data_IF_099927535355
#
_entry.id   IF_099927535355
#
_cell.length_a   1.000
_cell.length_b   1.000
_cell.length_c   1.000
_cell.angle_alpha   90.00
_cell.angle_beta   90.00
_cell.angle_gamma   90.00
#
_symmetry.space_group_name_H-M   'P 1'
#
loop_
_entity.id
_entity.type
_entity.pdbx_description
1 polymer ?
#
# COMPACT_ATOMS: atom_id res chain seq x y z
N UNK A 1 -21.08 -50.28 10.81
CA UNK A 1 -21.35 -49.06 10.26
C UNK A 1 -20.34 -48.79 11.75
N UNK A 2 -18.86 -48.74 11.15
CA UNK A 2 -18.07 -47.74 12.46
C UNK A 2 -18.23 -45.94 12.18
N UNK A 3 -18.57 -45.62 13.22
CA UNK A 3 -18.09 -44.28 12.62
C UNK A 3 -16.97 -44.11 12.64
N UNK A 4 -16.34 -42.88 11.37
CA UNK A 4 -15.26 -42.35 11.35
C UNK A 4 -14.95 -41.26 12.03
N UNK A 5 -13.59 -41.38 13.06
CA UNK A 5 -13.57 -40.16 13.66
C UNK A 5 -12.82 -38.85 13.10
N UNK A 6 -13.97 -37.84 13.66
CA UNK A 6 -12.98 -36.66 12.90
C UNK A 6 -12.40 -36.14 13.22
N UNK A 7 -11.47 -35.67 11.81
CA UNK A 7 -9.81 -35.12 11.75
C UNK A 7 -10.52 -33.83 11.46
N UNK A 8 -9.92 -32.73 12.75
CA UNK A 8 -9.96 -31.76 12.09
C UNK A 8 -9.23 -30.76 13.66
N UNK A 9 -9.29 -29.63 13.69
CA UNK A 9 -8.69 -28.84 14.43
C UNK A 9 -9.39 -28.89 16.14
N UNK A 10 -10.58 -29.48 15.85
CA UNK A 10 -11.52 -29.66 17.50
C UNK A 10 -10.56 -30.10 18.34
N UNK A 11 -9.76 -31.17 18.36
CA UNK A 11 -9.08 -32.19 19.16
C UNK A 11 -8.42 -31.27 19.84
N UNK A 12 -8.39 -30.20 19.00
CA UNK A 12 -6.40 -29.17 20.45
C UNK A 12 -7.48 -28.94 20.99
N UNK A 13 -8.91 -28.17 21.15
CA UNK A 13 -9.82 -27.73 22.56
C UNK A 13 -10.22 -28.70 23.63
N UNK A 14 -10.34 -30.33 23.00
CA UNK A 14 -10.71 -31.02 24.06
C UNK A 14 -10.64 -31.39 25.47
N UNK A 15 -9.22 -30.70 25.71
CA UNK A 15 -8.43 -30.29 26.66
C UNK A 15 -7.87 -29.31 27.53
N UNK A 16 -8.95 -28.30 27.44
CA UNK A 16 -9.38 -26.85 27.82
C UNK A 16 -10.22 -26.44 28.70
N UNK A 17 -10.66 -27.70 29.23
CA UNK A 17 -11.55 -27.31 29.92
C UNK A 17 -11.59 -26.72 31.37
N UNK A 18 -11.55 -25.85 32.46
CA UNK A 18 -11.57 -25.45 33.38
C UNK A 18 -10.86 -26.63 34.62
N UNK A 19 -11.59 -27.47 34.68
CA UNK A 19 -11.67 -29.20 35.10
C UNK A 19 -10.40 -29.34 35.12
N UNK A 20 -9.88 -29.45 33.60
CA UNK A 20 -8.57 -30.49 33.29
C UNK A 20 -7.34 -29.18 33.72
N UNK A 21 -7.67 -27.86 33.73
CA UNK A 21 -6.69 -26.94 34.18
C UNK A 21 -6.74 -26.78 35.67
N UNK A 22 -6.63 -27.28 36.18
CA UNK A 22 -6.72 -27.40 37.86
C UNK A 22 -7.51 -25.75 38.71
N UNK A 23 -8.71 -25.49 37.95
CA UNK A 23 -9.26 -24.34 37.65
C UNK A 23 -9.00 -22.83 36.89
N UNK A 24 -8.00 -22.76 36.50
CA UNK A 24 -7.23 -21.34 35.70
C UNK A 24 -8.17 -21.72 34.41
N UNK A 25 -8.63 -20.81 34.09
CA UNK A 25 -8.81 -20.17 32.55
C UNK A 25 -7.94 -19.95 31.37
N UNK A 26 -7.88 -20.35 30.15
CA UNK A 26 -6.97 -20.17 29.31
C UNK A 26 -6.58 -19.03 29.07
N UNK A 27 -7.54 -17.80 29.34
CA UNK A 27 -7.23 -16.36 29.58
C UNK A 27 -6.02 -16.04 30.46
N UNK A 28 -6.06 -16.69 31.75
CA UNK A 28 -5.41 -16.29 32.62
C UNK A 28 -3.75 -17.58 32.14
N UNK A 29 -4.08 -18.11 31.79
CA UNK A 29 -2.71 -18.81 31.30
C UNK A 29 -2.40 -18.29 30.25
N UNK A 30 -2.77 -17.31 29.18
CA UNK A 30 -2.73 -16.25 28.14
C UNK A 30 -1.82 -15.39 29.03
N UNK A 31 -2.28 -14.78 29.49
CA UNK A 31 -1.92 -13.42 30.26
C UNK A 31 -0.48 -13.30 31.24
N UNK A 32 -0.61 -15.00 31.77
CA UNK A 32 0.33 -15.20 32.47
C UNK A 32 1.47 -15.47 31.72
N UNK A 33 1.51 -16.06 30.23
CA UNK A 33 2.49 -16.22 29.48
C UNK A 33 2.99 -14.89 29.12
N UNK A 34 1.75 -13.80 28.69
CA UNK A 34 2.65 -12.42 28.13
C UNK A 34 3.09 -12.25 29.31
N UNK A 35 2.96 -11.77 30.43
CA UNK A 35 3.54 -11.58 31.78
C UNK A 35 4.83 -11.98 31.66
N UNK A 36 5.34 -12.88 30.95
CA UNK A 36 6.72 -13.81 30.60
C UNK A 36 6.81 -14.80 32.25
N UNK A 37 5.89 -15.19 32.38
CA UNK A 37 5.44 -16.11 33.75
C UNK A 37 5.80 -15.37 35.16
N UNK A 38 5.67 -14.25 35.07
CA UNK A 38 5.87 -13.63 36.26
C UNK A 38 4.89 -12.73 36.76
N UNK A 39 4.76 -13.05 38.41
CA UNK A 39 5.71 -13.82 38.83
C UNK A 39 5.26 -15.29 39.07
N UNK A 40 5.72 -15.84 39.21
CA UNK A 40 5.44 -17.18 39.78
C UNK A 40 4.32 -17.56 40.13
N UNK A 41 3.58 -18.42 39.44
CA UNK A 41 2.36 -19.10 40.11
C UNK A 41 2.19 -19.97 40.35
N UNK A 42 2.24 -20.78 41.68
CA UNK A 42 2.29 -22.15 42.34
C UNK A 42 1.71 -23.32 41.64
N UNK A 43 0.24 -22.06 41.24
CA UNK A 43 -0.67 -23.46 41.00
C UNK A 43 -0.55 -23.62 39.79
N UNK A 44 -0.51 -22.47 38.60
CA UNK A 44 -0.11 -22.74 37.22
C UNK A 44 1.04 -24.08 37.25
N UNK A 45 1.97 -23.52 37.73
CA UNK A 45 2.99 -24.31 37.55
C UNK A 45 3.67 -25.66 37.82
N UNK A 46 2.81 -26.02 38.86
CA UNK A 46 2.77 -27.24 39.44
C UNK A 46 1.84 -28.16 38.49
N UNK A 47 0.67 -27.50 37.96
CA UNK A 47 -0.64 -28.31 37.31
C UNK A 47 0.12 -28.80 36.02
N UNK A 48 0.19 -29.90 35.79
CA UNK A 48 0.76 -30.67 34.82
C UNK A 48 -0.67 -29.71 33.23
N UNK A 49 -1.66 -29.99 33.56
CA UNK A 49 -2.34 -29.36 32.61
C UNK A 49 -1.92 -27.78 32.43
N UNK A 50 -2.49 -27.08 33.11
CA UNK A 50 -1.27 -25.44 32.97
C UNK A 50 -0.11 -25.89 32.03
N UNK A 51 0.87 -26.51 32.27
CA UNK A 51 2.36 -26.28 31.95
C UNK A 51 1.50 -27.20 30.54
N UNK A 52 0.84 -27.90 29.59
CA UNK A 52 0.78 -28.20 28.79
C UNK A 52 -0.21 -27.53 27.91
N UNK A 53 -1.06 -27.17 28.95
CA UNK A 53 -1.54 -25.83 27.64
C UNK A 53 -0.70 -24.61 27.73
N UNK A 54 0.00 -24.06 28.48
CA UNK A 54 1.32 -22.85 28.06
C UNK A 54 2.16 -23.21 27.07
N UNK A 55 2.58 -24.66 27.12
CA UNK A 55 3.62 -24.65 25.92
C UNK A 55 2.69 -25.07 24.59
N UNK A 56 1.65 -25.25 24.47
CA UNK A 56 0.70 -25.09 23.46
C UNK A 56 -0.12 -23.55 22.88
N UNK A 57 0.09 -22.64 23.75
CA UNK A 57 -0.02 -21.16 24.18
C UNK A 57 0.97 -20.88 23.24
N UNK A 58 2.65 -20.89 23.72
CA UNK A 58 3.35 -20.66 23.15
C UNK A 58 3.73 -21.03 22.23
N UNK A 59 3.61 -22.22 21.53
CA UNK A 59 3.48 -22.53 20.09
C UNK A 59 2.32 -21.86 19.35
N UNK A 60 1.82 -21.45 19.27
CA UNK A 60 0.25 -20.89 19.06
C UNK A 60 1.21 -19.66 18.50
N UNK A 61 1.48 -18.97 19.50
CA UNK A 61 2.23 -17.53 19.17
C UNK A 61 3.52 -17.82 18.35
N UNK A 62 4.60 -18.63 18.52
CA UNK A 62 5.30 -18.43 17.56
C UNK A 62 5.04 -18.65 16.26
N UNK A 63 4.35 -19.75 15.86
CA UNK A 63 3.79 -19.99 14.54
C UNK A 63 3.28 -18.42 13.79
N UNK A 64 2.13 -18.10 14.84
CA UNK A 64 1.40 -16.49 13.93
C UNK A 64 2.63 -15.43 14.15
N UNK A 65 3.71 -15.54 14.77
CA UNK A 65 4.53 -14.43 14.78
C UNK A 65 5.38 -14.68 13.54
N UNK A 66 5.88 -16.05 13.38
CA UNK A 66 6.30 -16.33 11.79
C UNK A 66 5.49 -16.54 10.76
N UNK A 67 4.18 -16.37 10.54
CA UNK A 67 3.13 -16.28 9.56
C UNK A 67 3.35 -14.42 9.53
N UNK A 68 3.00 -13.70 10.35
CA UNK A 68 3.24 -12.22 10.57
C UNK A 68 4.69 -12.05 10.07
N UNK A 69 5.57 -12.47 9.93
CA UNK A 69 6.90 -12.06 9.51
C UNK A 69 7.44 -12.01 8.28
N UNK A 70 6.53 -13.85 7.91
CA UNK A 70 6.26 -14.18 6.40
C UNK A 70 5.73 -12.89 5.47
N UNK A 71 4.78 -12.40 6.06
CA UNK A 71 3.68 -11.23 5.53
C UNK A 71 4.38 -10.31 5.50
N UNK A 72 5.14 -9.87 6.86
CA UNK A 72 5.78 -8.54 6.62
C UNK A 72 7.02 -8.46 5.51
N UNK A 73 7.75 -9.29 5.34
CA UNK A 73 8.71 -10.01 4.19
C UNK A 73 8.25 -9.84 2.83
N UNK A 74 7.01 -10.46 2.22
CA UNK A 74 6.07 -10.23 1.36
C UNK A 74 5.25 -8.90 1.02
N UNK A 75 5.71 -8.38 2.16
CA UNK A 75 5.38 -6.91 1.57
C UNK A 75 6.25 -5.74 1.33
N UNK A 76 7.67 -5.77 2.26
CA UNK A 76 8.40 -5.52 1.54
C UNK A 76 9.34 -5.59 0.58
N UNK A 77 8.98 -6.83 -0.39
CA UNK A 77 9.70 -7.24 -1.45
C UNK A 77 8.40 -6.70 -2.32
N UNK A 78 6.95 -6.45 -2.47
CA UNK A 78 5.87 -5.72 -2.68
C UNK A 78 6.23 -4.76 -2.89
N UNK A 79 6.82 -3.35 -1.75
CA UNK A 79 7.39 -2.30 -1.97
C UNK A 79 8.14 -1.65 -2.90
N UNK A 80 9.11 -3.15 -2.73
CA UNK A 80 10.98 -2.49 -3.46
C UNK A 80 10.61 -2.56 -4.91
N UNK A 81 9.59 -4.08 -4.99
CA UNK A 81 9.61 -4.18 -6.52
C UNK A 81 8.72 -2.82 -6.91
N UNK A 82 7.57 -2.47 -6.29
CA UNK A 82 6.46 -1.16 -6.74
C UNK A 82 8.03 0.23 -6.68
N UNK A 83 8.38 0.55 -5.97
CA UNK A 83 9.45 1.36 -6.17
C UNK A 83 10.11 1.54 -7.17
N UNK A 84 10.97 0.08 -7.49
CA UNK A 84 12.13 -0.26 -8.43
C UNK A 84 10.92 -0.03 -10.17
N UNK A 85 10.07 -0.17 -10.07
CA UNK A 85 8.93 0.01 -11.21
C UNK A 85 8.82 1.25 -11.43
N UNK A 86 8.44 2.13 -10.86
CA UNK A 86 8.25 3.67 -10.25
C UNK A 86 9.87 4.40 -10.71
N UNK A 87 10.69 4.05 -10.20
CA UNK A 87 12.36 4.23 -10.15
C UNK A 87 12.46 3.87 -12.40
N UNK A 88 11.70 2.88 -12.71
CA UNK A 88 12.31 2.68 -14.33
C UNK A 88 11.30 3.30 -14.84
N UNK A 89 10.31 3.39 -14.59
CA UNK A 89 9.06 4.52 -15.47
C UNK A 89 9.64 5.45 -15.45
N UNK A 90 9.68 6.38 -14.28
CA UNK A 90 10.96 7.70 -14.07
C UNK A 90 11.98 7.68 -15.49
N UNK A 91 12.77 6.90 -15.09
CA UNK A 91 13.73 6.73 -16.00
C UNK A 91 14.06 6.55 -17.53
N UNK A 92 12.29 5.76 -17.72
CA UNK A 92 11.98 6.13 -19.17
C UNK A 92 11.38 6.58 -19.84
N UNK A 93 10.73 7.35 -18.86
CA UNK A 93 10.01 9.00 -19.15
C UNK A 93 10.50 10.15 -19.23
N UNK A 94 11.86 10.03 -18.44
CA UNK A 94 12.87 11.04 -18.93
C UNK A 94 13.15 11.63 -20.39
N UNK A 95 12.94 10.44 -20.85
CA UNK A 95 13.16 10.83 -22.42
C UNK A 95 12.66 11.94 -22.97
N UNK A 96 13.34 12.64 -24.03
CA UNK A 96 12.23 14.20 -24.22
C UNK A 96 11.02 13.67 -24.72
N UNK A 97 11.53 12.48 -25.58
CA UNK A 97 9.38 12.06 -26.18
C UNK A 97 9.50 13.86 -27.18
N UNK A 98 8.27 13.72 -27.52
CA UNK A 98 7.39 14.58 -28.60
C UNK A 98 8.00 15.83 -28.07
N UNK A 99 8.32 16.93 -29.09
CA UNK A 99 8.08 18.38 -29.13
C UNK A 99 6.86 19.12 -29.07
N UNK A 100 6.22 19.49 -28.06
CA UNK A 100 5.16 20.41 -28.05
C UNK A 100 5.17 21.73 -28.18
N UNK A 101 4.70 22.18 -29.43
CA UNK A 101 4.36 24.03 -29.74
C UNK A 101 4.02 24.48 -28.47
N UNK A 102 4.76 25.70 -28.32
CA UNK A 102 4.08 26.73 -27.62
C UNK A 102 3.80 27.87 -28.34
N UNK A 103 3.01 28.94 -28.02
CA UNK A 103 2.83 29.85 -29.02
C UNK A 103 3.50 30.94 -28.27
N UNK A 104 4.43 31.46 -29.59
CA UNK A 104 4.88 32.71 -29.44
C UNK A 104 4.19 33.75 -29.75
N UNK A 105 3.96 35.08 -29.26
CA UNK A 105 3.99 36.62 -30.69
C UNK A 105 4.56 36.77 -31.87
N UNK A 106 6.00 36.19 -31.49
CA UNK A 106 6.42 36.61 -32.46
C UNK A 106 6.62 34.98 -33.50
N UNK A 107 5.84 35.31 -34.90
CA UNK A 107 6.11 33.61 -35.73
C UNK A 107 6.97 33.50 -36.02
N UNK A 108 7.92 34.13 -36.12
CA UNK A 108 9.30 33.32 -36.83
C UNK A 108 10.25 32.75 -35.36
N UNK A 109 9.64 32.97 -34.40
CA UNK A 109 10.31 32.06 -32.68
C UNK A 109 9.36 30.79 -32.68
N UNK A 110 10.35 29.66 -32.64
CA UNK A 110 9.66 28.60 -32.43
C UNK A 110 9.68 28.06 -31.39
N UNK A 111 8.93 28.00 -30.00
CA UNK A 111 9.29 27.34 -28.82
C UNK A 111 8.36 26.39 -28.65
N UNK A 112 8.88 25.51 -28.27
CA UNK A 112 8.47 23.97 -27.99
C UNK A 112 9.23 23.39 -26.52
N UNK A 113 8.25 22.41 -25.57
CA UNK A 113 8.58 21.91 -24.43
C UNK A 113 8.69 20.03 -24.98
N UNK A 114 9.59 19.86 -23.92
CA UNK A 114 9.65 18.18 -24.19
C UNK A 114 8.36 17.45 -23.91
N UNK A 115 7.70 16.50 -24.43
CA UNK A 115 6.72 15.40 -23.86
C UNK A 115 6.94 14.86 -22.13
N UNK A 116 8.53 14.75 -21.85
CA UNK A 116 8.99 14.38 -20.51
C UNK A 116 8.85 15.26 -19.91
N UNK A 117 9.28 17.30 -19.90
CA UNK A 117 8.84 17.98 -19.18
C UNK A 117 7.64 17.92 -18.84
N UNK A 118 6.49 18.19 -19.77
CA UNK A 118 5.09 17.74 -19.30
C UNK A 118 4.61 16.60 -18.39
N UNK A 119 5.07 15.40 -18.73
CA UNK A 119 4.61 14.67 -17.73
C UNK A 119 5.45 14.64 -16.22
N UNK A 120 6.85 15.53 -16.60
CA UNK A 120 7.59 16.12 -14.95
C UNK A 120 6.69 16.93 -14.04
N UNK A 121 6.07 18.00 -15.00
CA UNK A 121 5.20 18.76 -14.28
C UNK A 121 3.29 18.22 -13.63
N UNK A 122 2.95 17.18 -14.46
CA UNK A 122 1.93 16.17 -14.30
C UNK A 122 2.22 15.73 -13.13
N UNK A 123 3.48 14.99 -12.74
CA UNK A 123 4.11 14.28 -11.96
C UNK A 123 4.16 15.03 -10.45
N UNK A 124 4.35 16.37 -10.87
CA UNK A 124 4.65 17.14 -9.81
C UNK A 124 3.85 18.08 -8.97
N UNK A 125 2.86 18.14 -9.80
CA UNK A 125 1.29 18.21 -9.59
C UNK A 125 0.75 17.80 -9.22
N UNK A 126 0.63 16.18 -8.93
CA UNK A 126 -0.22 15.23 -8.72
C UNK A 126 0.68 14.48 -7.49
N UNK A 127 1.78 14.86 -7.07
CA UNK A 127 2.41 14.28 -5.68
C UNK A 127 2.00 16.07 -4.84
N UNK A 128 2.00 16.72 -5.33
CA UNK A 128 1.73 18.04 -4.73
C UNK A 128 0.44 17.88 -3.62
N UNK A 129 -0.26 17.12 -4.23
CA UNK A 129 -1.70 16.76 -3.63
C UNK A 129 -1.61 16.54 -1.83
N UNK A 130 -0.75 15.82 -1.45
CA UNK A 130 -0.22 15.06 -0.05
C UNK A 130 -0.81 13.94 0.01
N UNK A 131 -0.70 12.49 -0.16
CA UNK A 131 -0.82 11.28 0.13
C UNK A 131 -0.54 10.55 -1.04
N UNK A 132 -0.78 11.20 -2.14
CA UNK A 132 -0.41 10.39 -3.58
C UNK A 132 1.06 10.13 -4.10
N UNK A 133 0.89 8.94 -4.70
CA UNK A 133 2.69 9.12 -5.81
C UNK A 133 2.59 8.67 -7.27
N UNK A 134 2.81 10.09 -7.90
CA UNK A 134 2.10 9.93 -9.57
C UNK A 134 3.11 8.86 -9.96
N UNK A 135 2.86 7.43 -10.65
CA UNK A 135 3.75 6.87 -11.47
C UNK A 135 3.73 6.94 -12.45
N UNK A 136 3.34 6.34 -13.42
CA UNK A 136 2.97 6.33 -15.17
C UNK A 136 2.61 7.67 -15.04
N UNK A 137 3.10 8.52 -16.55
CA UNK A 137 1.77 9.23 -17.08
C UNK A 137 2.20 8.87 -18.63
N UNK A 138 1.20 8.85 -19.10
CA UNK A 138 0.89 9.14 -20.64
C UNK A 138 0.01 10.05 -21.56
N UNK A 139 0.73 10.31 -22.27
CA UNK A 139 -0.28 11.35 -23.28
C UNK A 139 -0.70 10.94 -24.21
N UNK A 140 -2.19 10.85 -24.46
CA UNK A 140 -2.70 10.07 -25.66
C UNK A 140 -3.32 10.89 -26.29
N UNK A 141 -2.38 11.00 -27.70
CA UNK A 141 -3.25 12.03 -28.95
C UNK A 141 -1.72 12.86 -29.68
N UNK A 142 -2.25 13.29 -30.06
CA UNK A 142 -0.34 13.92 -31.26
C UNK A 142 -0.73 15.74 -30.37
N UNK A 143 0.54 15.37 -29.50
CA UNK A 143 1.01 16.28 -28.86
C UNK A 143 1.76 17.68 -29.58
N UNK A 144 1.94 17.31 -30.79
CA UNK A 144 2.68 18.23 -31.95
C UNK A 144 1.64 18.89 -32.67
N UNK A 145 0.75 18.59 -32.64
CA UNK A 145 -0.43 19.56 -33.31
C UNK A 145 -0.81 20.35 -32.53
N UNK A 146 -0.80 21.18 -32.44
CA UNK A 146 -1.72 22.81 -31.56
C UNK A 146 -2.79 22.37 -31.76
N UNK A 147 -4.17 22.28 -30.36
CA UNK A 147 -5.43 22.41 -30.17
C UNK A 147 -5.99 20.84 -30.52
N UNK A 148 -5.14 20.18 -30.85
CA UNK A 148 -5.63 18.51 -31.35
C UNK A 148 -5.98 18.17 -30.04
N UNK A 149 -7.06 17.39 -29.86
CA UNK A 149 -7.57 16.75 -27.78
C UNK A 149 -6.54 15.54 -27.57
N UNK A 150 -6.03 15.76 -26.26
CA UNK A 150 -5.16 14.83 -25.45
C UNK A 150 -5.62 14.48 -24.45
N UNK A 151 -5.46 13.28 -24.13
CA UNK A 151 -6.44 12.45 -23.34
C UNK A 151 -4.93 12.64 -21.56
N UNK A 152 -5.08 12.53 -20.64
CA UNK A 152 -4.05 12.55 -19.86
C UNK A 152 -4.20 11.47 -19.30
N UNK A 153 -3.18 9.95 -18.94
CA UNK A 153 -3.78 9.47 -17.87
C UNK A 153 -2.82 8.95 -16.95
N UNK A 154 -3.06 9.02 -15.65
CA UNK A 154 -1.79 8.88 -14.66
C UNK A 154 -2.13 7.81 -13.92
N UNK A 155 -1.23 7.25 -13.29
CA UNK A 155 -1.41 5.94 -12.30
C UNK A 155 -0.74 6.16 -11.00
N UNK A 156 -1.37 6.07 -9.82
CA UNK A 156 -0.82 6.68 -8.66
C UNK A 156 -0.98 5.13 -7.51
N UNK A 157 -0.13 5.66 -6.72
CA UNK A 157 -0.40 4.91 -5.11
C UNK A 157 -0.33 6.15 -4.40
N UNK A 158 -1.21 5.60 -3.48
CA UNK A 158 -1.51 6.36 -2.49
C UNK A 158 -1.65 6.02 -1.19
N UNK A 159 -1.49 6.85 -0.18
CA UNK A 159 -1.51 6.77 0.99
C UNK A 159 -2.72 5.99 1.78
N UNK A 160 -3.07 4.97 2.51
CA UNK A 160 -3.88 4.60 3.27
C UNK A 160 -4.60 5.54 4.48
N UNK A 161 -5.66 5.61 4.50
CA UNK A 161 -6.73 6.85 4.99
C UNK A 161 -7.82 7.44 4.83
N UNK A 162 -6.83 8.76 3.45
CA UNK A 162 -7.80 9.54 2.81
C UNK A 162 -9.56 8.54 1.44
N UNK A 163 -10.03 9.86 1.48
CA UNK A 163 -11.19 9.02 0.54
C UNK A 163 -10.51 9.03 -0.40
N UNK A 164 -10.37 7.92 -1.27
CA UNK A 164 -9.89 8.10 -2.38
C UNK A 164 -10.38 8.81 -3.50
N UNK A 165 -11.93 8.83 -3.49
CA UNK A 165 -12.75 9.44 -4.39
C UNK A 165 -12.59 11.00 -4.26
N UNK A 166 -12.30 11.26 -3.38
CA UNK A 166 -11.76 12.64 -3.25
C UNK A 166 -10.47 13.02 -3.64
N UNK A 167 -9.11 12.29 -3.14
CA UNK A 167 -8.08 12.20 -3.20
C UNK A 167 -7.95 12.45 -4.79
N UNK A 168 -8.48 11.22 -5.70
CA UNK A 168 -8.47 11.32 -7.21
C UNK A 168 -9.14 12.56 -8.12
N UNK A 169 -9.92 12.97 -7.12
CA UNK A 169 -10.68 14.18 -7.75
C UNK A 169 -9.44 15.36 -7.53
N UNK A 170 -9.17 15.51 -6.44
CA UNK A 170 -7.79 16.76 -6.20
C UNK A 170 -6.61 16.57 -6.94
N UNK A 171 -6.11 15.28 -7.41
CA UNK A 171 -5.14 14.67 -8.15
C UNK A 171 -5.55 15.62 -9.83
N UNK A 172 -6.62 14.76 -10.18
CA UNK A 172 -6.99 15.68 -11.25
C UNK A 172 -7.68 17.05 -11.43
N UNK A 173 -7.50 17.60 -10.69
CA UNK A 173 -7.64 19.32 -10.61
C UNK A 173 -6.54 19.74 -11.02
N UNK A 174 -4.94 19.69 -9.56
CA UNK A 174 -4.17 19.94 -9.97
C UNK A 174 -3.32 19.74 -10.92
N UNK A 175 -3.80 18.42 -12.06
CA UNK A 175 -2.69 17.84 -12.82
C UNK A 175 -3.27 19.29 -13.89
N UNK A 176 -4.91 19.02 -14.56
CA UNK A 176 -5.53 20.13 -15.21
C UNK A 176 -4.92 21.28 -14.82
N UNK A 177 -5.24 22.19 -13.10
CA UNK A 177 -4.95 23.56 -13.25
C UNK A 177 -2.86 23.79 -14.17
N UNK A 178 -2.07 22.86 -13.77
CA UNK A 178 -0.69 22.72 -14.08
C UNK A 178 -0.72 22.73 -15.84
N UNK A 179 -1.40 21.80 -15.78
CA UNK A 179 -1.12 22.31 -17.95
C UNK A 179 -1.78 23.07 -18.24
N UNK A 180 -3.19 23.53 -17.70
CA UNK A 180 -3.68 24.95 -18.03
C UNK A 180 -2.81 26.02 -17.70
N UNK A 181 -1.96 26.22 -17.09
CA UNK A 181 -0.98 27.50 -16.78
C UNK A 181 0.35 27.15 -17.44
N UNK A 182 0.39 26.22 -17.76
CA UNK A 182 2.33 26.11 -18.13
C UNK A 182 2.16 25.20 -19.76
N UNK A 183 0.87 24.51 -19.94
CA UNK A 183 1.23 24.49 -21.83
C UNK A 183 -0.10 24.90 -22.44
N UNK A 184 -0.10 25.04 -23.88
CA UNK A 184 -0.82 25.21 -24.97
C UNK A 184 -1.85 23.54 -25.43
N UNK A 185 -1.96 22.74 -24.24
CA UNK A 185 -2.22 21.37 -24.71
C UNK A 185 -3.83 21.54 -24.43
N UNK A 186 -4.67 20.86 -25.07
CA UNK A 186 -5.91 20.51 -25.62
C UNK A 186 -6.26 19.58 -24.58
N UNK A 187 -6.81 19.36 -23.68
CA UNK A 187 -6.52 18.59 -22.62
C UNK A 187 -8.12 18.30 -22.15
N UNK A 188 -8.32 17.12 -23.36
CA UNK A 188 -10.24 17.05 -23.19
C UNK A 188 -10.49 15.94 -21.78
N UNK A 189 -9.82 15.06 -21.59
CA UNK A 189 -9.57 14.33 -20.09
C UNK A 189 -8.52 14.14 -19.46
N UNK A 190 -8.45 14.14 -17.96
CA UNK A 190 -7.60 13.46 -17.48
C UNK A 190 -7.96 12.21 -16.18
N UNK A 191 -7.26 10.74 -16.72
CA UNK A 191 -7.61 9.68 -16.14
C UNK A 191 -6.94 9.72 -15.00
N UNK A 192 -7.05 9.18 -13.50
CA UNK A 192 -6.40 9.18 -12.79
C UNK A 192 -6.89 7.40 -12.18
N UNK A 193 -5.80 6.35 -12.38
CA UNK A 193 -6.06 4.68 -11.82
C UNK A 193 -5.18 4.51 -10.65
N UNK A 194 -5.62 4.35 -9.50
CA UNK A 194 -5.23 3.78 -8.39
C UNK A 194 -4.55 2.94 -8.38
N UNK A 195 -3.54 2.44 -8.34
CA UNK A 195 -2.77 0.96 -8.74
C UNK A 195 -2.87 0.65 -7.37
N UNK A 196 -2.22 1.27 -6.35
CA UNK A 196 -1.67 0.48 -4.87
C UNK A 196 -2.06 1.82 -3.81
N UNK A 197 -2.27 1.00 -3.03
CA UNK A 197 -2.51 1.45 -1.73
C UNK A 197 -1.73 1.36 -0.42
N UNK A 198 -0.86 1.70 0.08
CA UNK A 198 0.24 1.82 0.95
C UNK A 198 -0.06 2.78 2.04
N UNK A 199 0.69 1.78 3.42
CA UNK A 199 0.76 2.47 4.64
C UNK A 199 1.87 3.25 4.78
N UNK A 200 1.96 4.75 5.02
CA UNK A 200 3.08 5.65 5.18
C UNK A 200 3.89 4.83 6.48
N UNK A 201 4.97 4.93 6.21
CA UNK A 201 5.79 4.70 7.57
C UNK A 201 6.06 6.18 8.20
N UNK A 202 5.87 5.59 9.45
CA UNK A 202 5.81 6.61 10.71
C UNK A 202 4.03 7.18 11.32
N UNK A 203 3.33 6.33 11.27
CA UNK A 203 2.47 5.99 11.17
C UNK A 203 1.73 5.50 12.72
N UNK A 204 2.74 5.85 13.19
CA UNK A 204 2.50 5.53 14.78
C UNK A 204 0.97 5.08 14.88
N UNK A 205 0.06 4.34 15.45
CA UNK A 205 -1.49 4.16 16.01
C UNK A 205 -1.04 4.72 17.31
N UNK A 206 -1.53 5.67 17.77
CA UNK A 206 -1.79 6.40 19.01
C UNK A 206 -2.80 5.88 19.42
#
# INVERSE_FOLDING_TARGET
MTPEPPSGPERLLDGLDPEDLDGHTIEELGDYLDAGRRPLDAGIENSPGCLIALDALARLRSESWAMLEVEALADRDRDQSWIATVIANISRESRAGRDIPIGHPDPATLLTVTEGAVRGMVRAAGDGTGGALIGRVALDGDVTVPSEPVTVTVTASVAFGPNLVVLSHLIRERIVSALQTHTELNVVAVNVSIEDVHVPRGADPR
#
